data_IF_814176707931
#
_entry.id   IF_814176707931
#
_cell.length_a   1.000
_cell.length_b   1.000
_cell.length_c   1.000
_cell.angle_alpha   90.00
_cell.angle_beta   90.00
_cell.angle_gamma   90.00
#
_symmetry.space_group_name_H-M   'P 1'
#
loop_
_entity.id
_entity.type
_entity.pdbx_description
1 polymer ?
#
# COMPACT_ATOMS: atom_id res chain seq x y z
N UNK A 1 -0.30 19.31 25.01
CA UNK A 1 0.43 18.39 25.31
C UNK A 1 -0.48 17.15 24.53
N UNK A 2 0.14 16.23 23.78
CA UNK A 2 0.22 14.52 23.48
C UNK A 2 -0.52 14.01 24.52
N UNK A 3 -1.73 14.28 24.28
CA UNK A 3 -2.60 12.89 24.43
C UNK A 3 -2.62 11.57 24.03
N UNK A 4 -2.47 10.62 25.12
CA UNK A 4 -2.08 8.99 24.48
C UNK A 4 -3.79 8.76 25.38
N UNK A 5 -4.22 7.96 23.86
CA UNK A 5 -5.60 7.48 23.97
C UNK A 5 -5.20 5.92 23.86
N UNK A 6 -6.07 5.01 24.07
CA UNK A 6 -6.01 3.43 23.41
C UNK A 6 -6.96 3.50 22.03
N UNK A 7 -6.61 2.60 21.27
CA UNK A 7 -7.17 2.68 19.64
C UNK A 7 -8.24 1.45 20.02
N UNK A 8 -9.27 2.02 19.33
CA UNK A 8 -10.74 1.59 19.80
C UNK A 8 -10.87 0.08 18.77
N UNK A 9 -11.10 -0.76 19.03
CA UNK A 9 -10.92 -1.93 18.19
C UNK A 9 -11.95 -1.96 16.99
N UNK A 10 -13.12 -1.63 16.83
CA UNK A 10 -13.62 -1.23 15.40
C UNK A 10 -12.86 -0.70 14.51
N UNK A 11 -11.80 0.50 14.56
CA UNK A 11 -11.13 1.28 14.30
C UNK A 11 -9.84 0.19 13.88
N UNK A 12 -9.36 -0.32 14.38
CA UNK A 12 -8.33 -1.53 14.33
C UNK A 12 -8.62 -2.46 13.00
N UNK A 13 -10.06 -3.14 13.72
CA UNK A 13 -10.53 -3.53 12.28
C UNK A 13 -10.59 -3.27 11.14
N UNK A 14 -11.18 -2.01 10.80
CA UNK A 14 -10.84 -1.31 9.03
C UNK A 14 -9.72 -0.97 8.63
N UNK A 15 -8.73 -1.15 9.77
CA UNK A 15 -7.70 -0.90 9.09
C UNK A 15 -6.63 -2.15 9.00
N UNK A 16 -7.05 -3.18 9.68
CA UNK A 16 -6.58 -4.50 9.05
C UNK A 16 -7.26 -5.22 8.22
N UNK A 17 -8.62 -5.08 8.19
CA UNK A 17 -9.62 -5.55 6.64
C UNK A 17 -8.64 -4.83 5.53
N UNK A 18 -8.46 -3.59 5.46
CA UNK A 18 -8.57 -2.44 4.46
C UNK A 18 -6.77 -2.93 3.84
N UNK A 19 -6.05 -3.38 4.68
CA UNK A 19 -5.04 -3.48 4.65
C UNK A 19 -5.30 -4.86 3.89
N UNK A 20 -5.25 -5.93 4.38
CA UNK A 20 -5.28 -7.06 3.51
C UNK A 20 -6.17 -7.27 2.49
N UNK A 21 -6.89 -6.21 2.26
CA UNK A 21 -7.61 -6.81 1.19
C UNK A 21 -6.77 -5.84 0.06
N UNK A 22 -5.73 -4.76 0.15
CA UNK A 22 -4.61 -4.14 -0.55
C UNK A 22 -3.28 -5.03 -0.72
N UNK A 23 -3.45 -5.88 0.60
CA UNK A 23 -1.94 -7.00 0.00
C UNK A 23 -2.65 -8.09 -0.69
N UNK A 24 -3.53 -8.52 -0.53
CA UNK A 24 -3.96 -9.23 -1.46
C UNK A 24 -4.05 -9.28 -2.71
N UNK A 25 -5.04 -8.05 -2.87
CA UNK A 25 -4.75 -7.29 -4.41
C UNK A 25 -3.35 -7.39 -5.16
N UNK A 26 -3.04 -6.36 -4.70
CA UNK A 26 -1.55 -6.22 -5.20
C UNK A 26 -0.86 -7.57 -5.05
N UNK A 27 -1.01 -8.64 -4.67
CA UNK A 27 -0.58 -9.83 -4.64
C UNK A 27 -0.97 -10.45 -6.06
N UNK A 28 -2.03 -10.35 -6.29
CA UNK A 28 -2.86 -11.21 -7.61
C UNK A 28 -2.70 -10.30 -8.78
N UNK A 29 -2.32 -8.76 -8.59
CA UNK A 29 -1.92 -8.40 -9.59
C UNK A 29 -0.61 -8.39 -10.25
N UNK A 30 0.67 -8.29 -9.23
CA UNK A 30 2.05 -8.50 -9.39
C UNK A 30 2.30 -10.57 -10.07
N UNK A 31 1.08 -11.16 -9.60
CA UNK A 31 1.22 -12.64 -9.85
C UNK A 31 0.58 -12.54 -11.10
N UNK A 32 -0.24 -12.13 -11.68
CA UNK A 32 -0.72 -11.87 -13.44
C UNK A 32 0.21 -11.02 -14.02
N UNK A 33 0.84 -9.97 -13.69
CA UNK A 33 1.96 -9.41 -14.49
C UNK A 33 2.96 -10.42 -14.54
N UNK A 34 3.52 -10.64 -13.43
CA UNK A 34 4.73 -11.72 -13.83
C UNK A 34 4.38 -12.73 -14.92
N UNK A 35 3.08 -13.32 -15.21
CA UNK A 35 2.87 -14.45 -16.05
C UNK A 35 2.88 -14.16 -17.53
N UNK A 36 1.83 -12.53 -17.66
CA UNK A 36 1.67 -12.20 -18.89
C UNK A 36 2.70 -11.92 -20.02
N UNK A 37 2.98 -12.97 -20.91
CA UNK A 37 3.76 -13.14 -21.79
C UNK A 37 3.87 -11.83 -22.89
N UNK A 38 2.65 -11.06 -22.84
CA UNK A 38 2.62 -9.66 -23.66
C UNK A 38 3.05 -8.92 -23.04
N UNK A 39 2.60 -8.80 -21.83
CA UNK A 39 3.31 -7.59 -20.70
C UNK A 39 5.10 -8.00 -21.21
N UNK A 40 5.56 -8.87 -20.75
CA UNK A 40 7.20 -9.81 -21.06
C UNK A 40 7.55 -8.99 -21.85
N UNK A 41 6.87 -9.63 -23.18
CA UNK A 41 7.26 -8.70 -24.66
C UNK A 41 7.14 -7.07 -24.80
N UNK A 42 6.00 -6.37 -24.32
CA UNK A 42 5.97 -5.06 -24.50
C UNK A 42 7.45 -4.48 -23.84
N UNK A 43 7.64 -5.09 -22.51
CA UNK A 43 8.36 -4.54 -21.38
C UNK A 43 10.12 -4.92 -22.31
N UNK A 44 10.50 -5.54 -22.99
CA UNK A 44 11.39 -6.46 -23.57
C UNK A 44 11.53 -5.22 -24.95
N UNK A 45 10.74 -4.66 -25.42
CA UNK A 45 10.62 -3.84 -26.49
C UNK A 45 11.06 -2.42 -25.97
N UNK A 46 10.54 -1.87 -25.08
CA UNK A 46 10.51 -0.70 -24.47
C UNK A 46 12.08 -0.76 -23.96
N UNK A 47 12.80 -1.42 -23.41
CA UNK A 47 13.73 -2.05 -22.93
C UNK A 47 14.99 -1.82 -23.53
N UNK A 48 14.92 -2.66 -24.97
CA UNK A 48 15.68 -2.88 -26.32
C UNK A 48 15.90 -1.34 -26.90
N UNK A 49 14.73 -0.91 -26.80
CA UNK A 49 14.50 0.49 -27.57
C UNK A 49 15.57 1.80 -26.99
N UNK A 50 15.65 1.74 -25.27
CA UNK A 50 16.16 2.35 -24.75
C UNK A 50 17.61 2.64 -24.48
N UNK A 51 18.46 0.93 -24.33
CA UNK A 51 19.19 0.86 -23.40
C UNK A 51 20.49 0.00 -24.57
N UNK A 52 20.27 -0.26 -26.20
CA UNK A 52 20.12 -0.58 -27.01
C UNK A 52 21.08 -1.65 -27.15
N UNK A 53 20.87 -2.88 -25.94
CA UNK A 53 22.06 -3.64 -25.49
C UNK A 53 20.87 -5.07 -26.26
N UNK A 54 21.93 -5.57 -26.89
CA UNK A 54 21.21 -7.68 -26.78
C UNK A 54 21.57 -8.23 -25.50
N UNK A 55 20.01 -8.18 -24.90
CA UNK A 55 20.58 -9.05 -23.36
C UNK A 55 19.79 -10.16 -24.10
N UNK A 56 20.23 -11.28 -23.02
CA UNK A 56 19.75 -12.86 -23.69
C UNK A 56 18.42 -12.69 -22.89
N UNK A 57 17.12 -13.82 -24.07
CA UNK A 57 15.70 -13.72 -23.08
C UNK A 57 15.52 -14.46 -22.32
N UNK A 58 16.27 -14.99 -21.44
CA UNK A 58 16.54 -15.72 -20.07
C UNK A 58 16.80 -14.59 -18.94
N UNK A 59 17.95 -14.03 -19.89
CA UNK A 59 18.26 -13.26 -18.72
C UNK A 59 17.36 -11.77 -18.28
N UNK A 60 16.64 -11.36 -19.72
CA UNK A 60 15.98 -9.93 -19.62
C UNK A 60 14.46 -10.75 -18.56
N UNK A 61 14.23 -11.99 -19.26
CA UNK A 61 12.98 -12.18 -18.21
C UNK A 61 13.35 -12.44 -16.80
N UNK A 62 14.67 -12.44 -16.67
CA UNK A 62 14.37 -12.77 -15.08
C UNK A 62 14.73 -11.14 -14.42
N UNK A 63 15.13 -10.68 -15.02
CA UNK A 63 14.91 -8.89 -15.08
C UNK A 63 13.42 -8.59 -14.64
N UNK A 64 12.93 -8.64 -15.90
CA UNK A 64 11.69 -8.66 -15.74
C UNK A 64 10.85 -8.76 -14.32
N UNK A 65 10.99 -10.07 -13.96
CA UNK A 65 10.54 -10.45 -12.61
C UNK A 65 11.16 -9.94 -11.57
N UNK A 66 12.30 -9.54 -11.51
CA UNK A 66 12.80 -9.32 -9.93
C UNK A 66 12.10 -7.63 -9.60
N UNK A 67 12.23 -6.90 -11.18
CA UNK A 67 11.55 -5.50 -10.82
C UNK A 67 10.35 -5.30 -10.51
N UNK A 68 9.28 -6.62 -11.14
CA UNK A 68 8.25 -6.22 -11.04
C UNK A 68 8.06 -7.21 -9.63
N UNK A 69 8.90 -7.60 -8.58
CA UNK A 69 8.95 -8.00 -7.19
C UNK A 69 9.67 -6.59 -6.70
N UNK A 70 10.22 -6.33 -6.87
CA UNK A 70 11.06 -5.02 -5.88
C UNK A 70 9.88 -3.89 -6.08
N UNK A 71 8.95 -3.38 -6.87
CA UNK A 71 7.91 -3.03 -7.12
C UNK A 71 6.95 -3.63 -5.88
N UNK A 72 6.21 -4.83 -6.01
CA UNK A 72 5.62 -5.58 -5.27
C UNK A 72 6.22 -5.12 -4.02
N UNK A 73 7.18 -5.45 -3.39
CA UNK A 73 7.76 -5.33 -2.35
C UNK A 73 7.44 -3.88 -1.43
N UNK A 74 7.42 -2.91 -2.45
CA UNK A 74 7.60 -1.32 -1.69
C UNK A 74 6.19 -1.22 -1.62
N UNK A 75 4.75 -1.66 -2.69
CA UNK A 75 3.72 -1.36 -2.38
C UNK A 75 3.42 -1.86 -1.39
N UNK A 76 3.98 -3.09 -0.59
CA UNK A 76 3.42 -3.77 0.67
C UNK A 76 3.87 -2.82 1.87
N UNK A 77 5.00 -2.44 1.61
CA UNK A 77 5.69 -1.84 2.79
C UNK A 77 4.82 -1.49 3.93
N UNK A 78 4.16 0.06 3.14
CA UNK A 78 2.97 0.79 3.98
C UNK A 78 1.75 -0.28 4.86
N UNK A 79 1.12 -1.24 4.08
CA UNK A 79 0.10 -1.24 4.35
C UNK A 79 0.28 -2.34 5.31
N UNK A 80 1.78 -3.28 5.63
CA UNK A 80 1.86 -4.10 6.73
C UNK A 80 2.54 -3.41 7.58
N UNK A 81 3.20 -2.10 7.27
CA UNK A 81 4.20 -1.36 8.61
C UNK A 81 2.66 -0.35 9.25
N UNK A 82 1.44 -0.68 8.86
CA UNK A 82 0.37 0.53 9.43
C UNK A 82 -0.43 -0.26 10.33
N UNK A 83 -0.14 -2.08 9.71
CA UNK A 83 -1.40 -3.07 10.45
C UNK A 83 -0.88 -3.33 11.65
N UNK A 84 1.15 -3.67 11.64
CA UNK A 84 1.25 -4.33 12.55
C UNK A 84 1.20 -3.13 13.72
N UNK A 85 2.08 -1.69 13.28
CA UNK A 85 1.33 -0.79 14.35
C UNK A 85 0.36 -0.62 14.96
N UNK A 86 -0.58 -0.72 14.15
CA UNK A 86 -2.04 -0.06 14.64
C UNK A 86 -2.60 -1.89 15.90
N UNK A 87 -1.94 -2.81 15.43
CA UNK A 87 -1.80 -3.93 16.12
C UNK A 87 -1.20 -3.73 17.91
N UNK A 88 0.31 -3.40 17.21
CA UNK A 88 0.58 -3.15 18.97
C UNK A 88 0.34 -1.78 19.59
N UNK A 89 -0.41 -0.85 19.09
CA UNK A 89 -1.27 0.67 19.45
C UNK A 89 -2.45 0.43 20.27
N UNK A 90 -3.04 -0.68 19.75
CA UNK A 90 -3.90 -1.78 20.78
C UNK A 90 -3.98 -2.34 21.93
N UNK A 91 -2.82 -3.20 21.85
CA UNK A 91 -2.43 -4.30 22.60
C UNK A 91 -1.66 -3.51 23.81
N UNK A 92 -0.22 -2.42 23.46
CA UNK A 92 0.73 -2.37 24.30
C UNK A 92 0.86 -0.43 24.52
N UNK A 93 1.21 -0.16 22.87
CA UNK A 93 1.16 1.22 22.81
C UNK A 93 0.00 2.32 23.10
N UNK A 94 -0.05 3.76 23.04
CA UNK A 94 -1.15 4.26 23.03
C UNK A 94 -1.33 5.50 21.32
N UNK A 95 -2.22 5.61 20.95
CA UNK A 95 -2.40 6.78 19.92
C UNK A 95 -2.35 7.68 20.36
N UNK A 96 -1.91 8.87 19.50
CA UNK A 96 -1.81 10.41 19.32
C UNK A 96 -2.16 11.40 18.10
N UNK A 97 -1.93 12.56 18.11
CA UNK A 97 -1.91 13.23 16.93
C UNK A 97 -1.33 13.12 16.42
N UNK A 98 0.32 12.40 16.79
CA UNK A 98 1.63 12.24 15.78
C UNK A 98 1.06 10.95 14.46
N UNK A 99 1.04 9.88 15.75
CA UNK A 99 0.41 8.48 14.93
C UNK A 99 -0.34 8.73 13.85
N UNK A 100 -1.59 9.39 14.63
CA UNK A 100 -2.41 9.80 12.62
C UNK A 100 -1.53 10.16 11.77
N UNK A 101 -1.13 11.69 11.71
CA UNK A 101 -0.75 12.30 11.16
C UNK A 101 0.40 11.82 9.90
N UNK A 102 1.45 11.20 10.62
CA UNK A 102 2.37 10.19 10.03
C UNK A 102 1.88 9.21 9.29
N UNK A 103 0.51 8.10 9.55
CA UNK A 103 0.10 7.15 9.11
C UNK A 103 -0.68 7.55 8.17
N UNK A 104 -1.41 9.20 8.25
CA UNK A 104 -2.39 9.86 7.30
C UNK A 104 -1.40 9.76 5.92
N UNK A 105 -0.50 10.33 6.00
CA UNK A 105 0.91 10.77 5.00
C UNK A 105 1.20 10.02 4.33
N UNK A 106 1.50 8.89 4.64
CA UNK A 106 2.22 7.96 4.47
C UNK A 106 1.24 7.24 3.59
N UNK A 107 -0.11 6.82 3.47
CA UNK A 107 -0.92 6.31 3.01
C UNK A 107 -1.46 7.20 2.04
N UNK A 108 -1.59 8.74 2.14
CA UNK A 108 -2.09 9.45 0.73
C UNK A 108 -0.72 9.40 0.11
N UNK A 109 0.32 9.43 0.36
CA UNK A 109 1.82 9.04 -0.41
C UNK A 109 1.66 7.64 -0.94
N UNK A 110 1.07 6.47 -0.47
CA UNK A 110 0.85 5.56 -1.03
C UNK A 110 -0.22 5.10 -2.27
N UNK A 111 -1.73 6.18 -1.94
CA UNK A 111 -2.59 6.30 -2.49
C UNK A 111 -2.22 7.23 -4.09
N UNK A 112 -1.73 8.44 -3.59
CA UNK A 112 -1.20 9.14 -4.81
C UNK A 112 0.17 8.21 -5.94
N UNK A 113 0.49 7.30 -5.26
CA UNK A 113 1.64 6.22 -6.05
C UNK A 113 0.47 5.70 -6.90
N UNK A 114 -0.45 4.63 -6.21
CA UNK A 114 -1.37 4.43 -7.14
C UNK A 114 -2.06 5.00 -8.26
N UNK A 115 -2.36 6.20 -7.91
CA UNK A 115 -2.99 7.15 -8.84
C UNK A 115 -2.03 7.60 -10.34
N UNK A 116 -0.96 7.74 -9.80
CA UNK A 116 0.26 7.65 -11.18
C UNK A 116 0.83 6.79 -11.85
N UNK A 117 0.41 5.38 -11.32
CA UNK A 117 0.72 4.20 -12.08
C UNK A 117 -0.65 4.30 -13.44
N UNK A 118 -1.75 4.90 -13.13
CA UNK A 118 -2.67 4.95 -14.20
C UNK A 118 -3.44 3.97 -14.94
N UNK A 119 -3.00 3.01 -14.05
CA UNK A 119 -3.59 1.33 -14.52
C UNK A 119 -5.08 1.23 -14.46
N UNK A 120 -5.30 1.99 -15.28
CA UNK A 120 -7.24 2.20 -15.30
C UNK A 120 -7.84 1.10 -15.96
N UNK A 121 -7.24 0.36 -16.47
CA UNK A 121 -7.52 -1.14 -17.29
C UNK A 121 -7.78 -2.30 -16.18
N UNK A 122 -6.99 -2.31 -15.29
CA UNK A 122 -6.65 -2.99 -13.81
C UNK A 122 -8.12 -2.82 -13.05
N UNK A 123 -8.50 -4.40 -12.58
CA UNK A 123 -9.83 -4.20 -11.63
C UNK A 123 -9.12 -3.70 -10.21
N UNK A 124 -7.63 -4.31 -10.27
CA UNK A 124 -6.44 -3.94 -8.96
C UNK A 124 -6.58 -2.96 -8.38
N UNK A 125 -6.39 -1.93 -9.22
CA UNK A 125 -6.15 -0.58 -9.25
C UNK A 125 -7.66 0.15 -8.31
N UNK A 126 -8.60 -0.02 -8.64
CA UNK A 126 -9.64 0.54 -8.29
C UNK A 126 -10.08 -0.39 -6.76
N UNK A 127 -9.67 -1.17 -6.32
CA UNK A 127 -9.53 -2.39 -5.30
C UNK A 127 -8.96 -1.46 -4.19
N UNK A 128 -7.14 -1.66 -4.77
CA UNK A 128 -6.20 -0.44 -4.06
C UNK A 128 -6.40 0.44 -3.51
N UNK A 129 -6.90 1.62 -4.44
CA UNK A 129 -7.37 3.15 -4.54
C UNK A 129 -8.93 2.93 -3.43
N UNK A 130 -9.66 2.20 -3.63
CA UNK A 130 -11.03 1.83 -2.19
C UNK A 130 -10.28 1.55 -1.10
N UNK A 131 -9.18 0.72 -0.63
CA UNK A 131 -8.54 0.27 0.29
C UNK A 131 -7.87 1.14 1.14
N UNK A 132 -7.49 2.25 -0.10
CA UNK A 132 -6.45 3.38 0.95
C UNK A 132 -7.21 4.43 0.94
N UNK A 133 -8.18 4.79 0.42
CA UNK A 133 -9.05 5.74 0.81
C UNK A 133 -10.22 5.28 2.13
N UNK A 134 -10.58 4.29 2.23
CA UNK A 134 -10.94 3.60 3.76
C UNK A 134 -9.94 3.82 4.71
N UNK A 135 -9.18 3.18 4.33
CA UNK A 135 -7.62 3.89 5.38
C UNK A 135 -7.28 5.37 5.57
N UNK A 136 -7.36 6.24 5.35
CA UNK A 136 -7.28 7.89 5.20
C UNK A 136 -8.49 8.01 5.98
N UNK A 137 -9.85 7.54 5.71
CA UNK A 137 -10.83 8.19 6.47
C UNK A 137 -11.06 7.36 8.16
N UNK A 138 -10.50 6.40 8.06
CA UNK A 138 -10.32 5.63 9.42
C UNK A 138 -9.08 6.55 10.20
N UNK A 139 -8.10 6.83 9.31
CA UNK A 139 -7.29 7.48 9.98
C UNK A 139 -7.41 8.86 10.57
N UNK A 140 -8.16 9.66 9.56
CA UNK A 140 -8.91 10.95 9.79
C UNK A 140 -10.04 10.77 11.38
N UNK A 141 -11.03 9.64 11.60
CA UNK A 141 -11.41 9.53 12.29
C UNK A 141 -11.33 9.27 13.41
N UNK A 142 -10.13 8.76 14.01
CA UNK A 142 -9.13 8.61 15.10
C UNK A 142 -8.70 10.06 15.70
N UNK A 143 -8.29 11.40 15.08
CA UNK A 143 -8.47 12.20 15.46
C UNK A 143 -9.60 12.64 16.68
N UNK A 144 -10.91 12.36 15.81
CA UNK A 144 -12.07 13.05 17.20
C UNK A 144 -11.87 11.90 18.14
N UNK A 145 -11.03 10.35 18.21
CA UNK A 145 -11.41 9.95 19.70
C UNK A 145 -10.54 10.81 20.35
N UNK A 146 -8.97 11.04 19.81
CA UNK A 146 -8.26 11.50 20.68
C UNK A 146 -8.47 12.88 21.24
N UNK A 147 -9.29 13.84 20.37
CA UNK A 147 -9.94 15.29 21.05
C UNK A 147 -10.96 14.80 21.59
N UNK A 148 -11.93 13.86 21.63
CA UNK A 148 -12.84 13.71 22.99
C UNK A 148 -12.09 13.15 24.31
N UNK A 149 -11.23 12.14 23.94
CA UNK A 149 -10.33 11.89 25.21
C UNK A 149 -9.34 13.07 26.24
N UNK A 150 -9.24 14.24 25.42
CA UNK A 150 -8.64 15.35 26.08
C UNK A 150 -10.07 16.14 26.92
N UNK A 151 -10.98 15.96 26.85
CA UNK A 151 -12.14 16.52 27.41
C UNK A 151 -12.91 15.75 28.09
N UNK A 152 -12.64 14.55 28.66
CA UNK A 152 -12.94 14.01 29.33
C UNK A 152 -11.96 13.71 30.72
#
# INVERSE_FOLDING_TARGET
MNTLTNLPKKHLYYILISCSIIIVATSMETLMTVKDIDLFNQWLENHKAAEGAEISVDEAFNVFISVNLIYFLFKLVIPISISLHSYFAYIKLKINGLFVFIWTVLVLGSMAYTLFEWSINSIFYYINLTGYFILVVTLLSLINVIDKSKTS
#
